data_IF_579879835467
#
_entry.id   IF_579879835467
#
_cell.length_a   1.000
_cell.length_b   1.000
_cell.length_c   1.000
_cell.angle_alpha   90.00
_cell.angle_beta   90.00
_cell.angle_gamma   90.00
#
_symmetry.space_group_name_H-M   'P 1'
#
loop_
_entity.id
_entity.type
_entity.pdbx_description
1 polymer ?
#
# COMPACT_ATOMS: atom_id res chain seq x y z
N UNK A 1 -3.56 -3.92 -32.96
CA UNK A 1 -4.43 -5.21 -33.02
C UNK A 1 -5.82 -4.97 -32.21
N UNK A 2 -6.85 -5.03 -33.22
CA UNK A 2 -8.10 -4.79 -32.58
C UNK A 2 -8.14 -6.18 -31.63
N UNK A 3 -8.71 -5.84 -30.13
CA UNK A 3 -8.92 -6.73 -29.20
C UNK A 3 -10.17 -7.53 -29.52
N UNK A 4 -10.63 -8.27 -29.77
CA UNK A 4 -11.78 -8.90 -30.13
C UNK A 4 -13.13 -8.76 -28.86
N UNK A 5 -13.75 -8.20 -29.18
CA UNK A 5 -15.24 -8.10 -28.68
C UNK A 5 -15.91 -9.32 -27.19
N UNK A 6 -15.45 -10.17 -27.99
CA UNK A 6 -15.11 -11.76 -27.08
C UNK A 6 -14.33 -11.72 -26.04
N UNK A 7 -13.12 -11.43 -26.31
CA UNK A 7 -12.23 -11.17 -25.07
C UNK A 7 -12.69 -10.41 -23.75
N UNK A 8 -12.87 -9.10 -24.45
CA UNK A 8 -13.93 -7.80 -23.35
C UNK A 8 -15.05 -8.52 -22.54
N UNK A 9 -15.84 -9.67 -23.46
CA UNK A 9 -17.09 -9.86 -22.84
C UNK A 9 -16.70 -11.24 -21.87
N UNK A 10 -15.97 -11.62 -21.85
CA UNK A 10 -15.14 -12.67 -21.21
C UNK A 10 -14.61 -11.97 -19.90
N UNK A 11 -13.86 -11.23 -20.43
CA UNK A 11 -13.34 -10.62 -18.93
C UNK A 11 -14.57 -9.85 -17.82
N UNK A 12 -15.43 -8.92 -18.19
CA UNK A 12 -16.54 -8.72 -18.08
C UNK A 12 -17.39 -9.42 -17.49
N UNK A 13 -17.15 -10.56 -17.74
CA UNK A 13 -18.19 -11.81 -17.60
C UNK A 13 -17.68 -12.57 -16.07
N UNK A 14 -16.44 -12.33 -16.17
CA UNK A 14 -15.54 -12.62 -14.46
C UNK A 14 -15.31 -11.92 -14.02
N UNK A 15 -15.53 -10.73 -14.00
CA UNK A 15 -15.69 -9.46 -12.85
C UNK A 15 -17.24 -9.22 -12.19
N UNK A 16 -18.19 -10.01 -12.94
CA UNK A 16 -19.63 -9.89 -12.67
C UNK A 16 -20.22 -11.13 -11.94
N UNK A 17 -19.34 -11.40 -10.80
CA UNK A 17 -19.68 -12.88 -10.04
C UNK A 17 -20.07 -11.97 -8.32
N UNK A 18 -21.42 -10.91 -8.68
CA UNK A 18 -21.57 -11.30 -6.85
C UNK A 18 -22.49 -11.91 -6.52
N UNK A 19 -21.89 -12.75 -5.27
CA UNK A 19 -22.94 -13.99 -4.42
C UNK A 19 -22.22 -14.09 -3.28
N UNK A 20 -22.42 -13.27 -2.38
CA UNK A 20 -22.75 -13.77 -0.16
C UNK A 20 -21.78 -14.54 0.04
N UNK A 21 -20.78 -13.28 0.44
CA UNK A 21 -19.24 -13.72 1.09
C UNK A 21 -19.59 -12.66 2.18
N UNK A 22 -20.51 -12.11 2.20
CA UNK A 22 -20.52 -10.97 3.23
C UNK A 22 -21.36 -11.34 4.66
N UNK A 23 -21.22 -12.53 5.13
CA UNK A 23 -21.59 -12.50 6.47
C UNK A 23 -20.59 -13.37 7.32
N UNK A 24 -19.89 -12.52 8.16
CA UNK A 24 -18.96 -12.46 9.66
C UNK A 24 -17.76 -13.38 9.27
N UNK A 25 -16.53 -11.87 8.98
CA UNK A 25 -15.83 -11.85 10.24
C UNK A 25 -15.45 -10.61 9.44
N UNK A 26 -14.73 -9.50 10.65
CA UNK A 26 -14.50 -7.98 10.41
C UNK A 26 -13.42 -8.20 9.88
N UNK A 27 -12.70 -8.59 8.78
CA UNK A 27 -11.99 -8.25 7.98
C UNK A 27 -10.88 -7.38 7.78
N UNK A 28 -9.34 -7.53 7.86
CA UNK A 28 -8.92 -6.60 7.91
C UNK A 28 -8.92 -6.01 5.84
N UNK A 29 -9.33 -5.26 5.36
CA UNK A 29 -9.41 -4.39 4.37
C UNK A 29 -10.95 -4.68 3.88
N UNK A 30 -11.63 -3.97 4.67
CA UNK A 30 -13.19 -3.56 4.84
C UNK A 30 -13.02 -2.84 3.58
N UNK A 31 -14.79 -2.71 2.70
CA UNK A 31 -14.53 -2.11 1.96
C UNK A 31 -14.54 -0.84 2.43
N UNK A 32 -13.97 0.40 1.55
CA UNK A 32 -14.02 1.73 2.27
C UNK A 32 -12.73 2.46 1.67
N UNK A 33 -12.57 3.50 2.08
CA UNK A 33 -11.31 4.45 1.95
C UNK A 33 -10.29 4.49 3.30
N UNK A 34 -9.49 4.30 2.85
CA UNK A 34 -8.33 4.27 4.19
C UNK A 34 -7.53 5.54 3.65
N UNK A 35 -7.00 6.25 4.65
CA UNK A 35 -6.18 7.43 4.66
C UNK A 35 -4.59 7.22 5.78
N UNK A 36 -3.93 6.91 5.30
CA UNK A 36 -2.58 6.38 6.08
C UNK A 36 -1.48 7.27 6.24
N UNK A 37 -0.92 7.92 7.34
CA UNK A 37 0.45 8.67 7.10
C UNK A 37 0.95 7.78 7.56
N UNK A 38 2.39 8.01 6.35
CA UNK A 38 3.37 7.36 6.87
C UNK A 38 4.74 8.08 7.12
N UNK A 39 5.42 7.67 7.96
CA UNK A 39 6.51 8.11 8.29
C UNK A 39 7.51 7.11 7.54
N UNK A 40 8.52 7.32 7.02
CA UNK A 40 9.52 6.67 6.52
C UNK A 40 10.87 6.93 7.21
N UNK A 41 11.48 5.58 6.87
CA UNK A 41 13.31 6.36 7.54
C UNK A 41 14.52 4.59 6.70
N UNK A 42 15.00 5.26 5.90
CA UNK A 42 16.25 4.43 4.82
C UNK A 42 17.10 4.87 4.64
N UNK A 43 17.92 4.77 3.31
CA UNK A 43 19.19 4.57 2.73
C UNK A 43 18.84 4.87 1.66
N UNK A 44 19.51 5.24 0.67
CA UNK A 44 20.08 5.35 -0.94
C UNK A 44 21.08 4.92 -1.37
N UNK A 45 21.27 3.84 -2.23
CA UNK A 45 22.56 3.06 -2.69
C UNK A 45 22.32 3.41 -4.20
N UNK A 46 23.98 3.69 -4.58
CA UNK A 46 24.53 3.28 -5.68
C UNK A 46 24.36 1.66 -6.01
N UNK A 47 24.94 0.86 -4.94
CA UNK A 47 25.71 -0.74 -5.27
C UNK A 47 27.01 -0.34 -6.39
N UNK A 48 27.88 -0.30 -5.78
CA UNK A 48 29.15 0.05 -6.84
C UNK A 48 29.66 1.64 -7.35
N UNK A 49 28.79 1.93 -7.00
CA UNK A 49 28.96 3.59 -7.37
C UNK A 49 29.98 4.36 -6.32
N UNK A 50 30.89 4.65 -6.50
CA UNK A 50 31.83 5.73 -5.53
C UNK A 50 31.12 6.71 -4.95
N UNK A 51 29.35 6.93 -4.83
CA UNK A 51 28.85 7.61 -4.46
C UNK A 51 28.64 6.62 -2.73
N UNK A 52 28.95 7.51 -1.76
CA UNK A 52 28.23 6.68 -0.20
C UNK A 52 26.98 6.80 -0.15
N UNK A 53 26.43 5.54 0.55
CA UNK A 53 25.33 5.56 0.69
C UNK A 53 24.89 6.75 1.52
N UNK A 54 23.40 7.32 1.27
CA UNK A 54 22.63 8.44 1.90
C UNK A 54 21.72 8.05 2.86
N UNK A 55 21.41 8.23 3.84
CA UNK A 55 20.54 8.76 4.88
C UNK A 55 19.20 9.17 3.94
N UNK A 56 17.98 8.57 4.20
CA UNK A 56 17.01 9.29 3.43
C UNK A 56 15.50 8.92 4.57
N UNK A 57 14.74 9.95 5.12
CA UNK A 57 13.32 9.93 5.70
C UNK A 57 12.56 10.87 5.01
N UNK A 58 10.76 10.55 5.82
CA UNK A 58 10.59 11.48 4.78
C UNK A 58 8.82 10.97 5.87
N UNK A 59 8.21 11.85 5.10
CA UNK A 59 6.60 12.12 5.91
C UNK A 59 5.41 11.86 4.16
N UNK A 60 4.81 11.09 4.23
CA UNK A 60 3.61 10.47 3.20
C UNK A 60 2.05 10.52 3.61
N UNK A 61 1.24 10.96 3.21
CA UNK A 61 0.26 10.45 3.00
C UNK A 61 -0.41 9.54 1.99
N UNK A 62 -1.40 8.57 2.32
CA UNK A 62 -0.97 7.50 1.48
C UNK A 62 -2.79 6.88 1.34
N UNK A 63 -3.64 7.75 1.21
CA UNK A 63 -4.97 7.54 0.73
C UNK A 63 -5.21 6.63 -0.34
N UNK A 64 -6.14 5.31 0.37
CA UNK A 64 -6.46 4.10 -0.63
C UNK A 64 -7.40 4.12 -0.31
N UNK A 65 -8.33 2.99 -1.52
CA UNK A 65 -9.43 2.42 -1.47
C UNK A 65 -9.46 1.05 -2.03
N UNK A 66 -10.64 -0.10 -0.88
CA UNK A 66 -10.38 -1.16 -1.02
C UNK A 66 -11.20 -1.76 -2.50
N UNK A 67 -10.59 -2.05 -3.25
CA UNK A 67 -11.05 -2.41 -4.96
C UNK A 67 -11.83 -3.96 -4.93
N UNK A 68 -10.78 -4.35 -4.26
CA UNK A 68 -10.91 -6.21 -4.01
C UNK A 68 -11.54 -6.47 -2.91
N UNK A 69 -12.49 -6.29 -1.89
CA UNK A 69 -12.51 -7.30 -0.84
C UNK A 69 -12.01 -7.94 -0.06
N UNK A 70 -11.30 -7.81 1.32
CA UNK A 70 -10.30 -8.71 1.37
C UNK A 70 -9.43 -9.03 1.12
N UNK A 71 -8.77 -8.15 -0.42
CA UNK A 71 -7.52 -8.79 -1.39
C UNK A 71 -6.77 -7.44 -1.84
N UNK A 72 -7.47 -6.79 -2.12
CA UNK A 72 -6.66 -5.57 -2.55
C UNK A 72 -6.90 -3.64 -2.54
N UNK A 73 -6.24 -3.54 -2.38
CA UNK A 73 -6.16 -1.70 -2.08
C UNK A 73 -5.42 -1.07 -3.05
N UNK A 74 -6.13 0.25 -3.68
CA UNK A 74 -5.22 0.73 -4.81
C UNK A 74 -5.39 2.24 -4.34
N UNK A 75 -4.09 2.88 -4.35
CA UNK A 75 -4.47 4.36 -3.68
C UNK A 75 -3.22 5.44 -4.18
N UNK A 76 -2.69 6.08 -3.82
CA UNK A 76 -1.77 7.42 -4.27
C UNK A 76 -0.69 7.31 -2.90
N UNK A 77 0.28 7.82 -2.98
CA UNK A 77 0.97 8.62 -2.08
C UNK A 77 1.23 9.65 -2.38
N UNK A 78 1.48 10.34 -1.54
CA UNK A 78 2.12 11.96 -1.72
C UNK A 78 2.12 12.34 -0.59
N UNK A 79 3.75 12.85 -0.91
CA UNK A 79 4.73 13.14 0.68
C UNK A 79 5.79 14.10 0.21
N UNK A 80 6.78 13.83 0.96
CA UNK A 80 8.08 14.71 0.96
C UNK A 80 9.09 13.78 1.87
N UNK A 81 10.10 13.61 1.26
CA UNK A 81 11.26 13.28 1.61
C UNK A 81 12.68 14.15 1.78
N UNK A 82 13.14 13.54 2.73
CA UNK A 82 15.04 14.33 2.80
C UNK A 82 16.03 13.51 2.55
N UNK A 83 16.64 13.72 1.83
CA UNK A 83 17.95 13.02 1.08
C UNK A 83 19.03 13.94 0.51
N UNK A 84 20.10 13.62 1.17
CA UNK A 84 20.97 14.48 1.07
C UNK A 84 21.32 15.95 1.04
N UNK A 85 20.56 16.77 2.27
CA UNK A 85 20.39 17.85 2.80
C UNK A 85 19.51 18.51 1.50
N UNK A 86 18.36 17.56 1.16
CA UNK A 86 17.53 18.45 -0.24
C UNK A 86 15.79 18.12 0.26
N UNK A 87 14.85 18.24 -0.03
CA UNK A 87 13.61 18.11 0.33
C UNK A 87 13.13 17.96 -1.21
N UNK A 88 12.54 17.04 -1.33
CA UNK A 88 11.93 16.85 -2.38
C UNK A 88 10.96 15.94 -1.85
N UNK A 89 9.37 16.57 -3.32
CA UNK A 89 8.37 16.01 -2.83
C UNK A 89 8.21 14.84 -3.77
N UNK A 90 7.38 14.11 -3.38
CA UNK A 90 7.09 12.58 -3.85
C UNK A 90 5.64 12.10 -4.58
N UNK A 91 5.63 12.07 -5.47
CA UNK A 91 3.19 11.75 -5.83
C UNK A 91 3.66 10.22 -6.45
N UNK A 92 2.84 9.68 -6.47
CA UNK A 92 2.25 8.38 -7.55
C UNK A 92 1.68 7.10 -7.28
N UNK A 93 1.14 5.92 -7.79
CA UNK A 93 0.49 5.63 -7.36
C UNK A 93 0.68 4.27 -5.93
N UNK A 94 -0.45 3.77 -5.02
CA UNK A 94 0.07 2.71 -4.43
C UNK A 94 -0.80 1.45 -4.56
N UNK A 95 0.05 0.49 -4.17
CA UNK A 95 -0.93 -1.01 -4.64
C UNK A 95 -0.78 -1.63 -2.84
N UNK A 96 -1.65 -2.19 -2.60
CA UNK A 96 -1.49 -3.44 -1.45
C UNK A 96 -2.33 -4.45 -1.25
N UNK A 97 -1.62 -5.48 -1.67
CA UNK A 97 -2.27 -6.74 -1.85
C UNK A 97 -1.99 -7.67 -0.61
N UNK A 98 -2.95 -8.32 0.19
CA UNK A 98 -3.04 -8.93 1.18
C UNK A 98 -2.84 -10.27 0.98
N UNK A 99 -1.85 -11.11 1.70
CA UNK A 99 -1.51 -12.05 1.33
C UNK A 99 -1.72 -13.36 2.36
N UNK A 100 -1.83 -12.85 3.99
CA UNK A 100 -1.81 -13.37 5.02
C UNK A 100 -2.49 -12.82 6.02
N UNK A 101 -3.92 -13.41 6.74
CA UNK A 101 -4.27 -12.98 7.31
C UNK A 101 -3.78 -13.63 8.98
N UNK A 102 -3.46 -12.51 10.06
CA UNK A 102 -3.05 -13.30 11.39
C UNK A 102 -4.09 -13.74 12.36
N UNK A 103 -4.62 -14.45 12.69
CA UNK A 103 -6.14 -14.68 13.80
C UNK A 103 -5.87 -15.57 14.93
N UNK A 104 -6.22 -15.22 16.09
CA UNK A 104 -6.47 -16.12 16.90
C UNK A 104 -6.70 -17.20 16.54
N UNK A 105 -6.34 -18.64 17.22
CA UNK A 105 -7.16 -19.91 17.51
C UNK A 105 -8.66 -19.93 17.43
N UNK A 106 -9.11 -19.26 18.10
CA UNK A 106 -10.79 -19.22 18.35
C UNK A 106 -11.20 -18.59 17.09
N UNK A 107 -12.31 -19.70 16.78
CA UNK A 107 -13.37 -19.34 15.85
C UNK A 107 -14.10 -18.21 15.36
N UNK A 108 -14.15 -17.73 16.51
CA UNK A 108 -14.62 -16.26 16.77
C UNK A 108 -13.78 -15.23 16.81
N UNK A 109 -12.57 -15.25 16.74
CA UNK A 109 -11.52 -13.90 17.04
C UNK A 109 -11.26 -13.38 16.16
N UNK A 110 -11.36 -11.85 16.12
CA UNK A 110 -11.19 -11.07 15.31
C UNK A 110 -9.62 -10.81 14.71
N UNK A 111 -9.45 -10.64 13.15
CA UNK A 111 -8.01 -10.83 12.99
C UNK A 111 -7.53 -9.27 13.44
N UNK A 112 -6.15 -9.86 14.11
CA UNK A 112 -5.50 -8.72 14.72
C UNK A 112 -4.33 -7.97 13.67
N UNK A 113 -4.18 -9.00 13.18
CA UNK A 113 -3.24 -8.33 11.90
C UNK A 113 -3.32 -8.99 10.48
N UNK A 114 -2.44 -8.20 8.98
CA UNK A 114 -2.41 -8.71 7.88
C UNK A 114 -0.95 -8.36 7.66
N UNK A 115 -0.68 -9.92 6.39
CA UNK A 115 0.58 -9.60 5.92
C UNK A 115 0.31 -9.50 4.52
N UNK A 116 0.81 -7.91 3.89
CA UNK A 116 0.78 -7.26 2.47
C UNK A 116 1.72 -7.12 1.85
N UNK A 117 1.47 -7.66 0.35
CA UNK A 117 2.43 -7.33 -0.58
C UNK A 117 2.18 -5.44 -1.38
N UNK A 118 2.87 -4.80 -1.12
CA UNK A 118 3.07 -3.10 -1.67
C UNK A 118 3.98 -3.84 -2.82
N UNK A 119 3.20 -2.62 -4.07
CA UNK A 119 3.73 -1.91 -4.81
C UNK A 119 3.57 -0.36 -5.15
N UNK A 120 4.63 0.40 -5.81
CA UNK A 120 4.43 1.42 -5.34
C UNK A 120 5.38 2.55 -6.31
N UNK A 121 4.59 3.29 -7.24
CA UNK A 121 5.56 4.00 -8.10
C UNK A 121 5.68 5.46 -7.85
N UNK A 122 6.72 6.38 -7.47
CA UNK A 122 6.23 7.59 -7.06
C UNK A 122 7.59 8.58 -8.29
N UNK A 123 7.23 9.40 -8.69
CA UNK A 123 8.02 10.56 -9.21
C UNK A 123 7.44 11.86 -8.53
N UNK A 124 9.15 12.49 -8.16
CA UNK A 124 9.24 13.49 -7.47
C UNK A 124 10.05 14.67 -8.14
N UNK A 125 10.06 15.55 -7.57
CA UNK A 125 11.27 16.66 -7.53
C UNK A 125 12.63 16.37 -7.57
N UNK A 126 13.29 16.91 -8.68
CA UNK A 126 14.60 16.81 -8.78
C UNK A 126 14.52 15.43 -10.16
N UNK A 127 13.75 15.49 -10.47
CA UNK A 127 14.07 14.28 -11.58
C UNK A 127 13.66 12.64 -10.68
N UNK A 128 13.41 12.54 -9.42
CA UNK A 128 13.17 11.67 -9.03
C UNK A 128 12.49 10.80 -9.63
N UNK A 129 12.64 9.83 -10.42
CA UNK A 129 11.41 8.37 -10.95
C UNK A 129 11.60 7.16 -10.41
N UNK A 130 10.76 6.84 -9.37
CA UNK A 130 11.15 5.72 -8.80
C UNK A 130 9.53 4.47 -8.56
N UNK A 131 10.11 3.15 -8.79
CA UNK A 131 9.10 1.88 -8.65
C UNK A 131 10.10 1.01 -8.43
N UNK A 132 8.74 0.23 -7.43
CA UNK A 132 9.12 -1.14 -6.48
C UNK A 132 8.20 -1.47 -5.77
N UNK A 133 8.51 -1.85 -4.81
CA UNK A 133 7.59 -2.81 -3.60
C UNK A 133 8.03 -2.98 -2.18
N UNK A 134 7.36 -4.01 -1.76
CA UNK A 134 7.77 -4.36 -0.52
C UNK A 134 6.91 -5.57 0.01
N UNK A 135 6.87 -5.46 1.68
CA UNK A 135 5.86 -6.14 2.50
C UNK A 135 5.25 -5.29 3.71
N UNK A 136 4.65 -5.56 3.78
CA UNK A 136 3.69 -4.48 4.59
C UNK A 136 2.84 -5.62 6.13
N UNK A 137 2.74 -4.98 7.48
CA UNK A 137 1.84 -5.64 8.23
C UNK A 137 1.36 -4.65 8.53
N UNK A 138 0.04 -4.71 8.42
CA UNK A 138 -1.76 -4.00 9.27
C UNK A 138 -1.50 -4.73 10.34
N UNK A 139 -1.83 -4.10 11.50
CA UNK A 139 -1.87 -4.56 12.89
C UNK A 139 -3.30 -3.46 13.50
N UNK A 140 -4.64 -4.34 14.07
CA UNK A 140 -5.46 -3.76 14.43
C UNK A 140 -6.39 -2.47 13.48
N UNK A 141 -5.89 -2.90 12.34
CA UNK A 141 -6.77 -1.88 11.36
C UNK A 141 -6.40 -0.30 11.76
N UNK A 142 -5.29 0.09 12.09
CA UNK A 142 -4.57 1.40 12.80
C UNK A 142 -3.00 1.49 12.55
N UNK A 143 -2.32 0.46 12.89
CA UNK A 143 -0.25 0.78 12.49
C UNK A 143 -0.59 -0.47 11.51
N UNK A 144 0.36 0.61 10.36
CA UNK A 144 0.89 -0.66 9.01
C UNK A 144 2.63 -0.25 9.52
N UNK A 145 3.31 -1.55 9.53
CA UNK A 145 4.78 -1.38 9.52
C UNK A 145 5.58 -2.39 8.36
N UNK A 146 6.29 -1.57 7.89
CA UNK A 146 6.44 -2.28 6.55
C UNK A 146 8.17 -2.21 6.27
N UNK A 147 8.23 -2.54 5.26
CA UNK A 147 9.73 -2.33 4.90
C UNK A 147 9.27 -2.48 3.10
N UNK A 148 10.11 -1.51 2.07
CA UNK A 148 9.95 -1.19 0.90
C UNK A 148 11.10 -1.31 -0.40
N UNK A 149 11.28 -1.76 -1.36
CA UNK A 149 12.38 -1.14 -2.07
C UNK A 149 12.39 -0.66 -3.12
N UNK A 150 12.83 0.65 -3.73
CA UNK A 150 11.87 1.12 -4.89
C UNK A 150 14.02 1.42 -5.86
N UNK A 151 13.66 1.59 -6.89
CA UNK A 151 14.79 1.70 -8.06
C UNK A 151 14.01 3.16 -8.26
N UNK A 152 15.33 4.18 -8.07
CA UNK A 152 15.41 5.30 -8.81
C UNK A 152 15.40 4.88 -10.52
N UNK A 153 15.01 4.69 -11.25
CA UNK A 153 15.55 4.30 -12.34
C UNK A 153 16.02 5.96 -13.38
N UNK A 154 15.61 6.91 -12.76
CA UNK A 154 16.31 8.46 -12.97
C UNK A 154 17.58 8.59 -12.76
N UNK A 155 18.21 8.86 -11.94
CA UNK A 155 19.19 8.71 -11.02
C UNK A 155 20.01 7.16 -10.66
N UNK A 156 19.68 5.89 -11.05
CA UNK A 156 20.47 4.83 -10.96
C UNK A 156 20.59 4.47 -9.65
N UNK A 157 19.85 4.35 -8.44
CA UNK A 157 19.73 4.69 -6.97
C UNK A 157 18.85 3.50 -6.46
N UNK A 158 19.11 3.05 -5.59
CA UNK A 158 18.33 1.68 -4.85
C UNK A 158 18.06 2.91 -3.51
N UNK A 159 16.27 2.78 -3.18
CA UNK A 159 15.63 3.19 -1.66
C UNK A 159 15.55 2.09 -1.38
N UNK A 160 16.02 1.82 0.04
CA UNK A 160 15.56 0.81 0.96
C UNK A 160 14.91 1.60 2.17
N UNK A 161 13.55 1.72 2.64
CA UNK A 161 13.17 2.03 3.46
C UNK A 161 12.22 1.14 4.06
N UNK A 162 12.16 1.26 5.71
CA UNK A 162 10.87 0.80 6.77
C UNK A 162 10.35 2.38 6.87
N UNK A 163 9.07 1.61 7.04
CA UNK A 163 8.13 2.71 7.41
C UNK A 163 7.30 2.50 8.85
N UNK A 164 6.62 3.03 9.39
CA UNK A 164 5.31 3.02 9.99
C UNK A 164 4.03 3.73 9.73
N UNK A 165 3.61 3.49 9.76
CA UNK A 165 1.90 4.07 9.64
C UNK A 165 0.85 4.16 10.30
N UNK A 166 0.32 5.60 10.22
CA UNK A 166 -1.20 5.56 11.18
C UNK A 166 -2.61 5.82 10.00
N UNK A 167 -3.33 4.62 10.47
CA UNK A 167 -4.51 4.98 10.11
C UNK A 167 -5.30 6.15 10.58
N UNK A 168 -6.13 7.27 9.55
CA UNK A 168 -6.74 8.65 10.64
C UNK A 168 -8.01 8.73 9.85
N UNK A 169 -8.48 7.67 9.68
CA UNK A 169 -10.11 7.68 8.91
C UNK A 169 -10.53 7.06 9.96
N UNK A 170 -11.63 7.78 10.96
CA UNK A 170 -12.95 7.04 11.33
C UNK A 170 -13.46 6.19 10.94
N UNK A 171 -13.37 4.78 11.42
CA UNK A 171 -14.26 3.10 10.64
C UNK A 171 -15.80 3.94 11.23
N UNK A 172 -16.70 4.21 9.69
CA UNK A 172 -17.93 4.20 9.96
C UNK A 172 -18.70 3.04 10.95
N UNK A 173 -18.93 3.34 12.45
CA UNK A 173 -19.70 2.27 12.98
C UNK A 173 -20.65 1.75 12.25
N UNK A 174 -20.88 0.79 11.95
CA UNK A 174 -22.03 0.19 11.06
C UNK A 174 -23.09 -0.16 12.46
N UNK A 175 -23.83 0.37 12.58
CA UNK A 175 -25.30 0.25 13.57
C UNK A 175 -25.36 -1.49 13.26
N UNK A 176 -25.60 -2.01 14.41
CA UNK A 176 -26.58 -3.08 14.45
C UNK A 176 -27.97 -3.08 13.51
N UNK A 177 -28.10 -3.97 12.71
CA UNK A 177 -29.77 -3.79 12.13
C UNK A 177 -30.03 -5.32 12.68
N UNK A 178 -30.48 -4.95 14.49
CA UNK A 178 -31.80 -5.50 14.79
C UNK A 178 -33.21 -4.92 14.10
N UNK A 179 -33.70 -5.92 13.05
CA UNK A 179 -34.79 -5.46 12.53
C UNK A 179 -35.76 -6.78 12.87
#
# INVERSE_FOLDING_TARGET
MPIKTRVLALVLLLLSSPAEAQKKQVTEFTKGGILLLKLNNGFTTGFGAETPDLYSGGLALNPQVTVIANRLRLGVNAGFVYNNKKTSGLLGPAMALKLADFRTSKPMALAFGNLQLLAEANWGTHKQQMAGGGIGLELLQKIQLGLTAQRDYHLNQWWFQSFIAYQFNKTKKIKPQFE
#
